data_IF_821478820678
#
_entry.id   IF_821478820678
#
_cell.length_a   1.000
_cell.length_b   1.000
_cell.length_c   1.000
_cell.angle_alpha   90.00
_cell.angle_beta   90.00
_cell.angle_gamma   90.00
#
_symmetry.space_group_name_H-M   'P 1'
#
loop_
_entity.id
_entity.type
_entity.pdbx_description
1 polymer ?
#
# COMPACT_ATOMS: atom_id res chain seq x y z
N UNK A 1 22.44 -1.70 -1.02
CA UNK A 1 21.07 -0.91 -0.57
C UNK A 1 19.94 -0.66 -1.81
N UNK A 2 18.91 -0.90 -2.20
CA UNK A 2 17.95 -0.71 -3.18
C UNK A 2 17.55 0.70 -3.52
N UNK A 3 17.36 0.72 -4.53
CA UNK A 3 17.06 2.13 -5.10
C UNK A 3 15.31 2.75 -4.23
N UNK A 4 14.92 1.53 -4.08
CA UNK A 4 13.12 1.99 -3.51
C UNK A 4 13.69 1.99 -1.98
N UNK A 5 14.23 1.73 -1.31
CA UNK A 5 14.60 2.01 0.49
C UNK A 5 15.02 3.35 0.50
N UNK A 6 16.21 4.27 -0.45
CA UNK A 6 16.81 5.33 -0.31
C UNK A 6 15.27 6.37 -1.01
N UNK A 7 14.28 5.60 -1.95
CA UNK A 7 12.91 7.05 -2.05
C UNK A 7 11.95 6.79 -0.70
N UNK A 8 11.65 6.01 -0.19
CA UNK A 8 10.98 5.55 0.89
C UNK A 8 12.02 5.77 2.19
N UNK A 9 13.22 6.18 1.80
CA UNK A 9 13.83 6.65 3.79
C UNK A 9 13.97 5.30 4.05
N UNK A 10 15.00 5.24 5.44
CA UNK A 10 15.09 4.37 6.30
C UNK A 10 13.84 4.87 7.37
N UNK A 11 13.68 3.92 7.86
CA UNK A 11 12.70 3.50 8.97
C UNK A 11 13.22 3.27 10.17
N UNK A 12 13.20 3.82 10.91
CA UNK A 12 14.47 3.76 12.58
C UNK A 12 13.90 4.33 13.54
N UNK A 13 14.11 4.09 14.97
CA UNK A 13 14.18 5.65 15.86
C UNK A 13 14.07 6.31 15.53
N UNK A 14 15.53 6.95 14.93
CA UNK A 14 15.76 8.47 14.67
C UNK A 14 15.07 8.80 13.63
N UNK A 15 14.69 8.59 12.69
CA UNK A 15 14.14 8.81 11.23
C UNK A 15 12.69 7.94 10.71
N UNK A 16 11.22 8.95 10.96
CA UNK A 16 10.41 7.63 9.94
C UNK A 16 10.76 8.09 8.75
N UNK A 17 10.37 6.26 8.23
CA UNK A 17 9.93 6.54 6.65
C UNK A 17 8.95 6.73 5.90
N UNK A 18 8.83 6.99 4.87
CA UNK A 18 7.38 7.09 3.99
C UNK A 18 6.89 6.08 4.12
N UNK A 19 5.51 6.46 3.98
CA UNK A 19 4.48 5.38 4.81
C UNK A 19 3.68 4.98 3.22
N UNK A 20 4.50 4.68 2.11
CA UNK A 20 4.49 4.30 0.70
C UNK A 20 4.90 3.57 0.05
N UNK A 21 5.86 2.14 1.33
CA UNK A 21 7.18 1.52 0.80
C UNK A 21 6.28 0.37 -0.20
N UNK A 22 5.65 -0.06 0.27
CA UNK A 22 5.02 -0.55 -0.39
C UNK A 22 4.61 -0.90 -1.91
N UNK A 23 4.18 0.59 -2.30
CA UNK A 23 3.89 0.94 -3.48
C UNK A 23 5.53 1.06 -4.44
N UNK A 24 6.50 1.46 -3.36
CA UNK A 24 7.89 1.95 -4.34
C UNK A 24 8.56 0.23 -4.09
N UNK A 25 7.92 -0.39 -3.60
CA UNK A 25 8.54 -1.96 -3.89
C UNK A 25 8.73 -2.52 -5.44
N UNK A 26 9.90 -3.48 -5.69
CA UNK A 26 10.01 -3.23 -6.96
C UNK A 26 8.95 -3.96 -8.20
N UNK A 27 7.78 -4.65 -7.60
CA UNK A 27 6.64 -5.24 -8.19
C UNK A 27 5.75 -4.26 -8.80
N UNK A 28 4.96 -3.65 -7.67
CA UNK A 28 4.21 -2.54 -7.96
C UNK A 28 4.82 -1.39 -8.94
N UNK A 29 6.10 -0.56 -8.67
CA UNK A 29 7.20 0.12 -10.21
C UNK A 29 6.92 -0.68 -11.13
N UNK A 30 7.11 -1.73 -11.37
CA UNK A 30 7.37 -2.23 -12.85
C UNK A 30 5.75 -2.74 -13.14
N UNK A 31 4.98 -2.79 -12.61
CA UNK A 31 3.38 -2.72 -12.93
C UNK A 31 2.99 -1.25 -13.07
N UNK A 32 3.43 -0.05 -12.26
CA UNK A 32 3.11 1.32 -12.99
C UNK A 32 3.78 1.31 -14.31
N UNK A 33 5.47 1.24 -14.41
CA UNK A 33 5.99 1.35 -15.35
C UNK A 33 5.47 0.72 -16.89
N UNK A 34 5.00 -0.77 -16.40
CA UNK A 34 4.07 -1.21 -17.38
C UNK A 34 2.69 -0.56 -17.97
N UNK A 35 2.06 -0.51 -17.12
CA UNK A 35 0.78 0.48 -16.91
C UNK A 35 1.35 1.50 -17.97
N UNK A 36 2.18 2.21 -17.88
CA UNK A 36 2.91 3.87 -18.22
C UNK A 36 3.09 3.17 -19.89
N UNK A 37 3.21 2.41 -20.06
CA UNK A 37 4.30 1.99 -21.15
C UNK A 37 3.53 1.35 -22.18
N UNK A 38 2.20 0.86 -21.38
CA UNK A 38 1.16 0.21 -22.15
C UNK A 38 0.16 1.26 -22.93
N UNK A 39 -0.17 2.69 -22.25
CA UNK A 39 -1.00 3.08 -22.39
C UNK A 39 -0.58 4.73 -23.12
N UNK A 40 0.80 4.34 -22.92
CA UNK A 40 1.46 5.80 -23.79
C UNK A 40 2.24 5.77 -24.99
N UNK A 41 2.57 3.98 -25.04
CA UNK A 41 3.54 3.44 -26.34
C UNK A 41 2.43 2.06 -27.28
N UNK A 42 1.85 1.68 -26.33
CA UNK A 42 1.18 0.18 -27.16
C UNK A 42 -0.15 0.60 -27.59
N UNK A 43 -1.02 1.23 -26.83
CA UNK A 43 -2.43 1.66 -27.44
C UNK A 43 -2.12 2.82 -28.07
N UNK A 44 -2.66 2.26 -29.13
CA UNK A 44 -2.73 3.36 -31.32
C UNK A 44 -1.55 2.77 -31.75
N UNK A 45 -0.64 1.33 -31.60
CA UNK A 45 0.24 0.70 -31.90
C UNK A 45 -0.14 -0.01 -33.03
N UNK A 46 1.01 -1.04 -33.52
CA UNK A 46 0.23 -2.33 -34.16
C UNK A 46 -0.38 -3.12 -32.90
N UNK A 47 -0.07 -3.10 -31.85
CA UNK A 47 -0.20 -4.30 -30.54
C UNK A 47 -1.98 -4.20 -30.83
N UNK A 48 -2.22 -5.55 -30.67
CA UNK A 48 -4.03 -5.66 -30.66
C UNK A 48 -4.94 -4.93 -29.35
N UNK A 49 -5.77 -4.23 -29.96
CA UNK A 49 -6.46 -3.76 -28.49
C UNK A 49 -6.99 -4.20 -27.67
N UNK A 50 -7.31 -5.49 -27.77
CA UNK A 50 -7.36 -6.66 -26.60
C UNK A 50 -6.57 -7.03 -25.89
N UNK A 51 -5.92 -7.25 -25.93
CA UNK A 51 -4.17 -6.84 -25.13
C UNK A 51 -3.93 -5.82 -24.59
N UNK A 52 -3.70 -4.83 -25.02
CA UNK A 52 -3.35 -3.55 -24.48
C UNK A 52 -4.55 -3.26 -23.44
N UNK A 53 -5.81 -3.89 -23.24
CA UNK A 53 -6.99 -3.43 -22.66
C UNK A 53 -6.75 -4.38 -21.82
N UNK A 54 -6.68 -5.57 -21.57
CA UNK A 54 -6.32 -6.44 -20.39
C UNK A 54 -4.75 -6.48 -19.76
N UNK A 55 -3.73 -5.63 -20.44
CA UNK A 55 -2.80 -5.18 -19.82
C UNK A 55 -2.79 -4.19 -18.75
N UNK A 56 -3.69 -3.14 -19.39
CA UNK A 56 -4.24 -2.28 -18.20
C UNK A 56 -4.91 -2.29 -17.18
N UNK A 57 -5.98 -3.45 -17.68
CA UNK A 57 -6.90 -3.86 -16.32
C UNK A 57 -5.99 -4.90 -15.47
N UNK A 58 -5.14 -5.62 -15.64
CA UNK A 58 -4.10 -6.50 -14.88
C UNK A 58 -3.48 -5.42 -14.09
N UNK A 59 -2.53 -4.76 -14.58
CA UNK A 59 -1.90 -3.97 -13.81
C UNK A 59 -2.40 -2.30 -13.16
N UNK A 60 -3.38 -1.79 -13.35
CA UNK A 60 -4.38 -1.43 -12.73
C UNK A 60 -4.94 -2.06 -11.37
N UNK A 61 -5.44 -2.89 -11.61
CA UNK A 61 -6.20 -3.91 -10.69
C UNK A 61 -5.14 -4.46 -9.85
N UNK A 62 -3.70 -4.64 -10.08
CA UNK A 62 -2.93 -4.77 -9.46
C UNK A 62 -2.71 -3.99 -7.81
N UNK A 63 -2.17 -2.49 -9.05
CA UNK A 63 -1.73 -1.05 -8.29
C UNK A 63 -2.47 -0.37 -7.45
N UNK A 64 -4.00 -0.33 -8.12
CA UNK A 64 -4.72 0.57 -7.32
C UNK A 64 -4.75 0.43 -5.87
N UNK A 65 -5.21 -0.83 -5.51
CA UNK A 65 -5.40 -0.74 -4.34
C UNK A 65 -4.29 -0.45 -3.25
N UNK A 66 -3.28 -1.00 -3.72
CA UNK A 66 -1.93 0.03 -3.33
C UNK A 66 -1.55 1.40 -2.97
N UNK A 67 -2.08 2.24 -3.95
CA UNK A 67 -1.70 3.46 -4.49
C UNK A 67 -2.81 4.01 -3.43
N UNK A 68 -4.19 3.36 -3.55
CA UNK A 68 -4.89 4.09 -2.62
C UNK A 68 -4.72 3.91 -0.96
N UNK A 69 -3.90 2.90 -0.56
CA UNK A 69 -3.71 3.03 0.67
C UNK A 69 -2.66 3.98 1.00
N UNK A 70 -1.35 4.06 -0.06
CA UNK A 70 -0.35 4.64 0.43
C UNK A 70 -0.75 6.45 0.14
N UNK A 71 -1.90 6.93 -0.63
CA UNK A 71 -2.14 8.01 -0.62
C UNK A 71 -2.52 8.36 0.47
N UNK A 72 -4.15 7.31 1.03
CA UNK A 72 -4.80 8.11 2.30
C UNK A 72 -3.18 8.00 3.71
N UNK A 73 -2.09 7.35 3.69
CA UNK A 73 -1.25 7.06 4.59
C UNK A 73 -0.49 7.97 4.10
N UNK A 74 -0.04 8.82 3.30
CA UNK A 74 1.07 9.70 2.79
C UNK A 74 0.10 11.26 3.45
N UNK A 75 -1.63 11.44 3.18
CA UNK A 75 -2.31 12.21 3.92
C UNK A 75 -2.53 12.16 5.40
N UNK A 76 -2.37 10.81 5.75
CA UNK A 76 -2.48 11.25 6.98
C UNK A 76 -1.52 10.90 7.66
N UNK A 77 0.03 10.88 7.25
CA UNK A 77 1.36 11.66 7.59
C UNK A 77 1.39 12.81 7.81
N UNK A 78 0.65 13.23 6.49
CA UNK A 78 1.08 14.45 6.61
C UNK A 78 0.11 15.57 7.59
N UNK A 79 -1.30 15.49 8.17
CA UNK A 79 -2.20 15.81 8.89
C UNK A 79 -1.46 15.17 10.47
N UNK A 80 -0.37 14.20 10.61
CA UNK A 80 -0.07 13.79 11.96
C UNK A 80 1.45 14.89 12.45
N UNK A 81 1.58 15.46 11.32
CA UNK A 81 2.83 16.93 11.15
C UNK A 81 1.67 17.94 11.92
N UNK A 82 0.34 18.10 11.67
CA UNK A 82 -0.51 19.04 12.10
C UNK A 82 -0.86 18.52 13.52
N UNK A 83 -0.58 17.95 14.29
CA UNK A 83 -0.87 16.96 15.47
C UNK A 83 -2.29 16.06 15.30
N UNK A 84 -2.60 15.55 13.94
CA UNK A 84 -4.28 14.82 14.33
C UNK A 84 -3.37 13.32 14.40
N UNK A 85 -3.82 12.90 15.36
CA UNK A 85 -3.26 11.78 15.89
C UNK A 85 -4.05 10.70 15.62
N UNK A 86 -3.85 10.65 14.38
CA UNK A 86 -3.93 8.91 13.59
C UNK A 86 -2.93 8.27 13.16
N UNK A 87 -3.42 6.88 12.93
CA UNK A 87 -2.37 5.89 12.17
C UNK A 87 -2.41 5.84 10.75
N UNK A 88 -1.44 6.23 10.44
CA UNK A 88 -0.77 6.20 8.85
C UNK A 88 -0.34 5.17 8.43
N UNK A 89 -0.04 4.19 9.13
CA UNK A 89 0.49 3.25 8.55
C UNK A 89 -0.33 2.27 7.79
N UNK A 90 0.24 1.03 6.90
CA UNK A 90 -0.24 0.32 6.25
C UNK A 90 -0.54 -0.91 7.35
N UNK A 91 -2.28 -1.07 7.02
CA UNK A 91 -3.02 -1.50 8.17
C UNK A 91 -3.63 -3.12 7.26
N UNK A 92 -3.40 -4.25 7.79
CA UNK A 92 -4.00 -5.14 7.02
C UNK A 92 -5.60 -5.20 7.06
N UNK A 93 -6.45 -3.97 7.48
CA UNK A 93 -7.98 -3.87 7.45
C UNK A 93 -7.88 -2.75 6.05
N UNK A 94 -6.96 -1.75 6.25
CA UNK A 94 -6.79 -0.85 5.29
C UNK A 94 -6.89 -1.79 3.84
N UNK A 95 -5.69 -2.27 3.79
CA UNK A 95 -5.60 -3.09 2.53
C UNK A 95 -7.02 -3.99 2.28
N UNK A 96 -7.32 -4.71 3.06
CA UNK A 96 -8.53 -4.68 2.97
C UNK A 96 -9.54 -4.34 2.64
N UNK A 97 -9.78 -3.24 3.05
CA UNK A 97 -10.73 -2.14 2.10
C UNK A 97 -10.72 -2.59 0.94
N UNK A 98 -9.36 -1.76 0.75
CA UNK A 98 -8.68 -0.65 -0.33
C UNK A 98 -9.32 -1.94 -1.50
N UNK A 99 -8.91 -3.38 -1.07
CA UNK A 99 -8.93 -4.51 -2.42
C UNK A 99 -10.25 -4.92 -2.78
N UNK A 100 -11.47 -4.54 -1.49
CA UNK A 100 -12.65 -5.20 -1.58
C UNK A 100 -13.42 -3.89 -2.45
N UNK A 101 -12.86 -2.33 -1.87
CA UNK A 101 -13.49 -1.29 -3.28
C UNK A 101 -12.86 -1.40 -4.46
N UNK A 102 -11.90 -2.04 -4.30
CA UNK A 102 -11.32 -2.33 -5.98
C UNK A 102 -12.12 -2.93 -6.48
N UNK A 103 -12.19 -4.15 -5.92
CA UNK A 103 -13.37 -5.36 -6.80
C UNK A 103 -14.65 -4.91 -6.97
N UNK A 104 -15.30 -4.52 -6.27
CA UNK A 104 -16.74 -3.77 -6.37
C UNK A 104 -16.69 -2.88 -7.63
N UNK A 105 -15.87 -2.07 -7.87
CA UNK A 105 -15.72 -0.58 -8.21
C UNK A 105 -15.78 -0.63 -9.93
N UNK A 106 -14.47 -2.16 -9.95
CA UNK A 106 -13.75 -2.37 -10.96
C UNK A 106 -14.87 -3.67 -11.65
N UNK A 107 -15.60 -4.12 -11.00
CA UNK A 107 -16.58 -4.92 -11.18
C UNK A 107 -17.44 -4.47 -11.76
N UNK A 108 -18.05 -3.61 -11.29
CA UNK A 108 -19.54 -2.32 -11.44
C UNK A 108 -19.38 -1.75 -12.56
N UNK A 109 -18.14 -0.98 -12.84
CA UNK A 109 -17.55 -1.04 -14.31
C UNK A 109 -17.68 -1.55 -15.70
N UNK A 110 -17.16 -2.62 -15.20
CA UNK A 110 -17.01 -3.76 -16.17
C UNK A 110 -18.71 -4.36 -16.05
N UNK A 111 -19.25 -4.58 -15.83
CA UNK A 111 -20.36 -5.36 -15.81
C UNK A 111 -21.94 -4.29 -15.73
N UNK A 112 -21.78 -3.04 -15.60
CA UNK A 112 -22.70 -1.95 -16.16
C UNK A 112 -22.43 -1.08 -16.77
N UNK A 113 -23.08 -0.77 -18.12
CA UNK A 113 -22.13 0.52 -18.57
C UNK A 113 -22.74 1.94 -17.97
N UNK A 114 -23.55 2.06 -17.19
CA UNK A 114 -24.21 3.46 -16.60
C UNK A 114 -23.06 3.48 -15.75
N UNK A 115 -22.57 2.92 -15.09
CA UNK A 115 -21.61 2.95 -13.64
C UNK A 115 -19.88 2.93 -14.66
N UNK A 116 -20.19 2.10 -15.79
CA UNK A 116 -18.65 2.57 -16.62
C UNK A 116 -18.75 4.30 -16.92
N UNK A 117 -20.04 4.77 -17.33
CA UNK A 117 -20.15 6.30 -18.28
C UNK A 117 -20.07 7.03 -16.90
N UNK A 118 -20.57 6.56 -15.38
CA UNK A 118 -20.54 7.47 -14.72
C UNK A 118 -19.10 8.03 -13.74
N UNK A 119 -18.48 6.75 -14.03
CA UNK A 119 -16.76 6.86 -13.55
C UNK A 119 -15.83 7.92 -14.73
N UNK A 120 -16.30 7.38 -15.71
CA UNK A 120 -15.80 7.78 -17.02
C UNK A 120 -15.46 9.29 -16.92
N UNK A 121 -16.93 9.73 -16.72
CA UNK A 121 -17.35 11.37 -16.46
C UNK A 121 -16.58 12.01 -15.11
N UNK A 122 -16.83 11.20 -13.89
CA UNK A 122 -15.31 11.51 -13.02
C UNK A 122 -14.16 11.26 -13.18
N UNK A 123 -13.42 10.53 -13.87
CA UNK A 123 -11.75 10.67 -14.30
C UNK A 123 -11.83 11.50 -15.48
N UNK A 124 -12.96 12.10 -16.22
CA UNK A 124 -12.45 13.14 -17.53
C UNK A 124 -11.95 14.94 -16.95
N UNK A 125 -12.38 14.66 -15.54
CA UNK A 125 -11.62 15.74 -15.19
C UNK A 125 -9.88 15.92 -14.51
N UNK A 126 -9.50 14.58 -14.80
CA UNK A 126 -7.89 13.89 -14.10
C UNK A 126 -7.24 13.43 -15.27
N UNK A 127 -8.30 12.79 -16.15
CA UNK A 127 -7.74 11.85 -17.07
C UNK A 127 -8.61 11.84 -18.69
N UNK A 128 -8.29 13.26 -19.11
CA UNK A 128 -9.13 12.94 -20.44
C UNK A 128 -10.00 12.24 -21.36
N UNK A 129 -9.57 10.76 -21.56
CA UNK A 129 -9.38 10.15 -22.50
C UNK A 129 -9.79 8.57 -22.09
N UNK A 130 -9.98 8.41 -20.44
CA UNK A 130 -10.23 7.33 -20.08
C UNK A 130 -11.81 6.46 -20.42
N UNK A 131 -12.04 6.13 -21.57
CA UNK A 131 -13.18 5.41 -22.20
C UNK A 131 -12.84 4.09 -21.25
N UNK A 132 -14.41 3.57 -20.73
CA UNK A 132 -14.17 2.30 -20.61
C UNK A 132 -15.32 1.58 -20.73
N UNK A 133 -14.71 0.20 -21.82
CA UNK A 133 -15.12 -1.06 -22.59
C UNK A 133 -16.05 -1.73 -21.97
N UNK A 134 -17.68 -1.96 -20.96
CA UNK A 134 -17.66 -3.29 -20.86
C UNK A 134 -17.48 -4.11 -20.56
N UNK A 135 -16.76 -5.21 -20.48
CA UNK A 135 -16.20 -6.67 -20.85
C UNK A 135 -16.35 -7.48 -19.78
N UNK A 136 -17.63 -8.33 -19.61
CA UNK A 136 -17.51 -9.30 -18.33
C UNK A 136 -15.92 -10.37 -18.53
N UNK A 137 -15.31 -10.48 -19.24
CA UNK A 137 -14.03 -11.31 -19.14
C UNK A 137 -12.93 -10.13 -18.31
N UNK A 138 -13.20 -9.10 -18.57
CA UNK A 138 -12.45 -8.36 -17.43
C UNK A 138 -12.30 -8.98 -15.87
N UNK A 139 -13.25 -9.23 -15.67
CA UNK A 139 -13.55 -10.14 -14.19
C UNK A 139 -12.33 -10.82 -13.94
N UNK A 140 -11.61 -11.39 -14.95
CA UNK A 140 -10.23 -12.59 -14.88
C UNK A 140 -9.44 -10.93 -14.19
N UNK A 141 -9.62 -10.11 -14.39
CA UNK A 141 -8.23 -9.33 -13.63
C UNK A 141 -8.56 -9.23 -12.27
N UNK A 142 -9.45 -9.45 -11.27
CA UNK A 142 -9.38 -9.14 -10.10
C UNK A 142 -8.59 -10.38 -9.96
N UNK A 143 -8.36 -11.68 -10.50
CA UNK A 143 -7.63 -12.85 -9.64
C UNK A 143 -6.41 -12.03 -9.06
N UNK A 144 -6.31 -11.07 -9.84
CA UNK A 144 -4.70 -10.28 -9.53
C UNK A 144 -4.61 -9.38 -8.56
N UNK A 145 -5.52 -8.80 -7.86
CA UNK A 145 -6.07 -8.84 -6.32
C UNK A 145 -5.44 -9.72 -5.42
N UNK A 146 -5.67 -11.13 -5.82
CA UNK A 146 -4.82 -11.77 -4.53
C UNK A 146 -3.62 -12.08 -4.50
N UNK A 147 -2.59 -11.23 -5.43
CA UNK A 147 -1.31 -10.74 -5.87
C UNK A 147 -1.30 -9.61 -4.93
N UNK A 148 -1.95 -8.89 -4.97
CA UNK A 148 -2.07 -7.39 -3.98
C UNK A 148 -2.14 -7.55 -2.46
N UNK A 149 -3.18 -8.77 -2.67
CA UNK A 149 -2.74 -8.98 -1.02
C UNK A 149 -1.81 -9.33 -0.10
N UNK A 150 -1.23 -10.87 -1.15
CA UNK A 150 -0.07 -11.63 -0.93
C UNK A 150 1.14 -10.38 -0.44
N UNK A 151 1.31 -9.36 -1.60
CA UNK A 151 2.36 -8.39 -1.32
C UNK A 151 2.15 -7.56 -0.52
N UNK A 152 1.18 -6.75 -0.12
CA UNK A 152 0.96 -6.24 0.76
C UNK A 152 0.81 -6.85 2.54
N UNK A 153 0.50 -7.55 2.72
CA UNK A 153 0.66 -8.95 3.63
C UNK A 153 2.47 -9.05 3.43
N UNK A 154 3.12 -9.32 2.90
CA UNK A 154 4.28 -9.20 3.00
C UNK A 154 5.33 -8.27 3.35
N UNK A 155 4.79 -7.01 2.96
CA UNK A 155 5.12 -5.84 3.44
C UNK A 155 5.07 -5.25 5.05
N UNK A 156 3.62 -5.65 5.53
CA UNK A 156 3.35 -5.52 7.02
C UNK A 156 3.89 -6.55 7.87
N UNK A 157 4.28 -7.54 7.26
CA UNK A 157 4.51 -8.88 7.74
C UNK A 157 6.42 -8.36 8.10
N UNK A 158 6.99 -7.52 7.17
CA UNK A 158 8.36 -6.93 7.41
C UNK A 158 8.61 -5.61 8.36
N UNK A 159 7.14 -5.29 9.05
CA UNK A 159 6.86 -4.01 9.55
C UNK A 159 6.91 -2.58 9.07
N UNK A 160 5.63 -2.59 8.47
CA UNK A 160 5.65 -1.51 7.85
C UNK A 160 6.00 -0.18 7.96
N UNK A 161 6.25 0.85 7.62
CA UNK A 161 6.95 2.30 7.82
C UNK A 161 6.05 3.16 8.75
N UNK A 162 6.69 4.23 9.11
CA UNK A 162 6.18 4.68 10.12
C UNK A 162 5.24 4.32 11.88
N UNK A 163 5.40 2.84 12.08
CA UNK A 163 5.40 2.28 12.74
C UNK A 163 5.55 2.78 13.95
N UNK A 164 6.75 2.73 14.36
CA UNK A 164 7.82 3.54 15.26
C UNK A 164 7.12 4.68 15.70
N UNK A 165 7.26 5.89 14.30
CA UNK A 165 7.01 7.09 14.78
C UNK A 165 4.97 6.98 15.36
N UNK A 166 4.22 6.67 14.96
CA UNK A 166 2.97 6.45 15.54
C UNK A 166 3.40 5.99 16.93
N UNK A 167 4.08 4.32 16.81
CA UNK A 167 4.03 4.01 18.23
C UNK A 167 4.40 5.24 19.54
N UNK A 168 6.04 5.86 19.16
CA UNK A 168 6.02 7.21 19.82
C UNK A 168 4.85 8.07 20.13
N UNK A 169 4.36 8.63 19.07
CA UNK A 169 3.45 9.38 18.95
C UNK A 169 2.36 9.09 20.38
N UNK A 170 1.70 7.92 20.27
CA UNK A 170 0.93 7.51 20.86
C UNK A 170 1.35 7.24 22.48
N UNK A 171 2.60 6.83 22.96
CA UNK A 171 2.79 6.92 23.70
C UNK A 171 2.79 8.67 24.37
N UNK A 172 3.45 9.13 23.95
CA UNK A 172 3.68 10.99 24.23
C UNK A 172 2.48 11.39 24.63
N UNK A 173 1.14 10.88 24.07
CA UNK A 173 0.12 11.31 23.80
C UNK A 173 -0.92 10.12 25.47
N UNK A 174 -0.42 9.41 25.42
CA UNK A 174 -0.29 8.52 26.97
C UNK A 174 -1.70 7.79 26.37
N UNK A 175 -1.72 7.32 25.59
CA UNK A 175 -2.56 6.01 24.62
C UNK A 175 -1.74 4.92 24.78
N UNK A 176 -2.68 3.63 24.73
CA UNK A 176 -2.12 2.31 25.44
C UNK A 176 -1.23 2.11 23.77
N UNK A 177 -0.22 1.07 24.21
CA UNK A 177 0.07 0.54 23.08
C UNK A 177 0.19 -1.42 23.43
N UNK A 178 -0.99 -1.93 22.85
CA UNK A 178 -1.32 -2.78 23.52
C UNK A 178 -0.01 -4.05 22.56
N UNK A 179 0.03 -3.53 21.16
CA UNK A 179 1.59 -4.11 20.34
C UNK A 179 1.32 -3.39 19.07
N UNK A 180 2.38 -2.86 18.78
CA UNK A 180 1.99 -1.97 17.14
C UNK A 180 2.77 -2.49 16.16
N UNK A 181 2.65 -3.63 16.20
CA UNK A 181 3.56 -4.99 15.71
C UNK A 181 2.72 -5.80 15.45
N UNK A 182 1.41 -5.88 15.97
CA UNK A 182 0.69 -7.58 16.45
C UNK A 182 0.18 -7.76 15.40
N UNK A 183 -0.44 -7.32 14.06
CA UNK A 183 -0.79 -7.60 12.88
C UNK A 183 0.28 -8.18 11.91
N UNK A 184 1.39 -7.82 11.64
CA UNK A 184 2.43 -8.95 11.63
C UNK A 184 2.73 -9.85 11.43
N UNK A 185 2.25 -10.57 12.72
CA UNK A 185 1.72 -12.17 12.86
C UNK A 185 0.53 -13.14 12.55
N UNK A 186 -0.62 -12.01 12.10
CA UNK A 186 -1.10 -12.39 11.01
C UNK A 186 -1.01 -12.26 9.54
N UNK A 187 -0.05 -11.24 9.32
CA UNK A 187 0.50 -11.47 8.38
C UNK A 187 1.82 -12.45 7.98
N UNK A 188 1.81 -12.77 8.59
CA UNK A 188 3.32 -14.38 8.47
C UNK A 188 4.46 -13.61 8.73
N UNK A 189 4.13 -12.63 9.67
CA UNK A 189 5.95 -12.83 10.18
C UNK A 189 5.76 -13.59 11.43
N UNK A 190 6.99 -13.91 12.17
CA UNK A 190 7.51 -14.88 13.48
C UNK A 190 7.21 -13.89 14.52
N UNK A 191 6.10 -14.74 15.14
CA UNK A 191 5.66 -14.37 16.62
C UNK A 191 6.75 -14.05 17.42
N UNK A 192 7.87 -14.71 17.50
CA UNK A 192 8.97 -14.55 18.49
C UNK A 192 9.83 -13.05 18.26
N UNK A 193 9.75 -13.00 17.23
CA UNK A 193 10.31 -11.87 16.24
C UNK A 193 9.63 -10.46 16.73
N UNK A 194 8.58 -10.82 16.23
CA UNK A 194 7.65 -9.39 16.90
C UNK A 194 7.32 -9.07 18.27
N UNK A 195 7.08 -10.08 19.12
CA UNK A 195 7.05 -9.94 20.79
C UNK A 195 8.40 -9.23 20.71
N UNK A 196 9.62 -10.22 20.15
CA UNK A 196 11.56 -9.12 20.28
C UNK A 196 11.10 -8.01 20.03
N UNK A 197 10.82 -7.47 19.11
CA UNK A 197 10.44 -5.72 18.46
C UNK A 197 9.53 -5.13 19.74
N UNK A 198 8.78 -5.62 19.67
CA UNK A 198 7.65 -4.75 20.73
C UNK A 198 7.71 -4.61 22.16
N UNK A 199 8.90 -5.72 22.76
CA UNK A 199 9.18 -5.28 23.85
C UNK A 199 10.69 -4.68 23.76
N UNK A 200 11.39 -4.26 22.98
CA UNK A 200 12.25 -3.59 22.71
C UNK A 200 11.62 -2.26 22.45
N UNK A 201 10.55 -1.81 21.76
CA UNK A 201 10.03 -0.82 21.43
C UNK A 201 9.28 -0.31 22.88
N UNK A 202 8.32 -1.13 23.72
CA UNK A 202 8.49 -0.48 25.50
C UNK A 202 9.46 -0.42 26.19
N UNK A 203 10.74 -0.99 26.24
CA UNK A 203 12.25 -0.15 26.87
C UNK A 203 12.31 0.91 26.21
N UNK A 204 12.83 1.15 24.99
CA UNK A 204 12.79 2.55 24.16
C UNK A 204 12.00 3.35 24.87
N UNK A 205 10.35 3.68 24.55
CA UNK A 205 9.96 4.55 24.67
C UNK A 205 9.58 4.64 26.82
N UNK A 206 9.99 3.88 26.90
CA UNK A 206 10.35 3.93 28.61
C UNK A 206 11.78 4.85 28.78
N UNK A 207 12.02 5.49 27.83
CA UNK A 207 13.62 6.34 27.97
C UNK A 207 14.70 4.89 27.86
N UNK A 208 14.72 4.07 27.42
CA UNK A 208 15.90 3.07 26.95
C UNK A 208 16.34 3.15 25.70
N UNK A 209 17.62 2.62 25.63
CA UNK A 209 18.22 2.74 24.21
C UNK A 209 17.61 2.49 23.31
N UNK A 210 17.44 2.89 21.59
CA UNK A 210 17.34 3.22 20.83
C UNK A 210 17.61 1.63 19.59
N UNK A 211 18.48 1.52 20.18
CA UNK A 211 19.96 0.55 19.25
C UNK A 211 18.82 -1.01 19.26
N UNK A 212 18.92 -1.43 20.54
CA UNK A 212 18.10 -2.59 20.65
C UNK A 212 16.25 -2.53 19.06
N UNK A 213 16.11 -1.35 19.45
CA UNK A 213 14.75 -1.22 18.67
C UNK A 213 15.17 -1.75 16.82
N UNK A 214 16.00 -1.05 16.49
CA UNK A 214 16.68 -0.79 15.06
C UNK A 214 17.35 -2.26 14.91
N UNK A 215 17.94 -2.92 15.71
CA UNK A 215 18.39 -4.33 15.87
C UNK A 215 17.13 -5.43 15.23
N UNK A 216 16.06 -4.92 16.51
CA UNK A 216 15.33 -6.11 16.38
C UNK A 216 14.43 -5.83 15.02
N UNK A 217 14.20 -4.83 14.65
CA UNK A 217 13.38 -4.34 13.12
C UNK A 217 14.09 -4.66 12.17
N UNK A 218 15.49 -4.32 12.28
CA UNK A 218 16.33 -5.31 10.92
C UNK A 218 16.20 -6.62 10.66
N UNK A 219 16.06 -7.34 11.87
CA UNK A 219 16.05 -8.99 11.80
C UNK A 219 14.64 -9.61 11.60
N UNK A 220 13.30 -8.24 11.81
CA UNK A 220 12.00 -8.48 11.32
C UNK A 220 11.97 -8.32 9.46
N UNK A 221 12.48 -8.06 9.25
CA UNK A 221 13.03 -7.17 7.89
C UNK A 221 13.42 -8.31 6.78
#
# INVERSE_FOLDING_TARGET
MGLWRRLAGDDTTARAGLPVHELLAPLPVIAIALLVLNDRVLKGSAAPEWLTGKLSDVTGVFVFPLAAVAVVDLVGAGLARLGVGLDYTLRRWKLGVAIGFTALVFGAMKLSPAIGGWVERAWSWLIPSATIYPDPTDAFALIVLAGTWWHGRRAIARGAYGRLAVARARHAAGRPLASPFGDAVACGADPARVRELDAAVARWLAGGDAAPVDAALSRLR
#
